data_IF_817678707196
#
_entry.id   IF_817678707196
#
_cell.length_a   1.000
_cell.length_b   1.000
_cell.length_c   1.000
_cell.angle_alpha   90.00
_cell.angle_beta   90.00
_cell.angle_gamma   90.00
#
_symmetry.space_group_name_H-M   'P 1'
#
loop_
_entity.id
_entity.type
_entity.pdbx_description
1 polymer ?
#
# COMPACT_ATOMS: atom_id res chain seq x y z
N UNK A 1 -3.53 -6.20 19.48
CA UNK A 1 -3.21 -5.94 18.32
C UNK A 1 -1.70 -5.42 17.98
N UNK A 2 -0.56 -6.20 17.73
CA UNK A 2 0.91 -6.20 17.75
C UNK A 2 0.95 -5.36 16.51
N UNK A 3 1.42 -3.57 16.95
CA UNK A 3 2.10 -2.39 16.16
C UNK A 3 3.28 -3.05 14.75
N UNK A 4 3.17 -4.03 14.42
CA UNK A 4 3.85 -4.15 13.35
C UNK A 4 3.95 -3.42 11.73
N UNK A 5 5.26 -3.03 11.55
CA UNK A 5 5.27 -1.87 10.75
C UNK A 5 5.38 -2.06 8.77
N UNK A 6 4.93 -2.23 8.35
CA UNK A 6 5.00 -2.77 6.44
C UNK A 6 6.57 -2.06 6.60
N UNK A 7 7.54 -2.78 6.00
CA UNK A 7 9.02 -1.60 6.01
C UNK A 7 8.99 -1.58 4.53
N UNK A 8 8.49 -2.38 3.54
CA UNK A 8 8.54 -2.19 2.54
C UNK A 8 7.93 -1.21 1.77
N UNK A 9 6.48 -0.29 2.48
CA UNK A 9 5.96 0.24 2.44
C UNK A 9 6.40 1.67 2.79
N UNK A 10 7.18 1.70 4.29
CA UNK A 10 7.84 2.80 4.39
C UNK A 10 8.90 3.40 3.36
N UNK A 11 9.76 2.37 3.18
CA UNK A 11 10.63 2.67 2.39
C UNK A 11 10.29 2.88 0.83
N UNK A 12 9.28 2.74 0.61
CA UNK A 12 9.19 3.07 -0.75
C UNK A 12 8.14 4.50 -0.77
N UNK A 13 7.36 4.63 0.37
CA UNK A 13 6.95 5.94 0.54
C UNK A 13 8.08 7.09 0.89
N UNK A 14 9.46 6.86 1.51
CA UNK A 14 10.06 7.38 1.43
C UNK A 14 10.78 8.03 0.50
N UNK A 15 11.63 6.89 -0.28
CA UNK A 15 11.93 6.90 -1.56
C UNK A 15 10.85 7.33 -2.50
N UNK A 16 9.69 7.73 -2.85
CA UNK A 16 8.77 8.12 -3.63
C UNK A 16 9.14 10.00 -3.26
N UNK A 17 8.71 10.35 -1.95
CA UNK A 17 8.97 11.47 -1.64
C UNK A 17 10.38 12.24 -1.86
N UNK A 18 11.74 11.51 -1.61
CA UNK A 18 12.83 12.15 -2.45
C UNK A 18 12.92 11.87 -4.11
N UNK A 19 12.23 10.93 -4.64
CA UNK A 19 12.40 11.06 -6.11
C UNK A 19 11.24 12.04 -6.46
N UNK A 20 10.23 12.41 -5.86
CA UNK A 20 10.05 14.02 -6.45
C UNK A 20 10.09 14.98 -6.83
N UNK A 21 11.71 15.08 -5.79
CA UNK A 21 12.64 16.17 -5.53
C UNK A 21 13.53 16.15 -7.06
N UNK A 22 13.76 14.98 -7.38
CA UNK A 22 14.22 14.77 -8.83
C UNK A 22 13.11 14.97 -10.08
N UNK A 23 12.14 14.77 -9.55
CA UNK A 23 10.83 14.81 -10.46
C UNK A 23 10.70 16.87 -11.28
N UNK A 24 10.87 17.64 -9.48
CA UNK A 24 10.75 19.02 -9.11
C UNK A 24 12.12 19.83 -10.17
N UNK A 25 12.82 18.93 -9.98
CA UNK A 25 14.53 19.24 -10.71
C UNK A 25 14.51 19.06 -12.12
N UNK A 26 13.67 18.12 -12.63
CA UNK A 26 13.61 18.23 -14.06
C UNK A 26 12.46 19.40 -14.24
N UNK A 27 11.49 19.60 -13.54
CA UNK A 27 10.69 20.51 -14.37
C UNK A 27 11.95 21.83 -14.64
N UNK A 28 12.34 22.40 -13.00
CA UNK A 28 13.04 23.63 -13.17
C UNK A 28 14.20 23.65 -14.27
N UNK A 29 14.39 22.20 -14.81
CA UNK A 29 15.55 22.44 -15.82
C UNK A 29 14.68 22.60 -17.35
N UNK A 30 13.04 22.00 -17.73
CA UNK A 30 12.73 22.42 -19.05
C UNK A 30 11.65 23.38 -18.81
N UNK A 31 11.31 24.22 -17.71
CA UNK A 31 10.30 25.47 -17.42
C UNK A 31 11.57 26.16 -17.12
N UNK A 32 12.42 26.52 -16.66
CA UNK A 32 13.51 27.57 -16.52
C UNK A 32 13.52 28.42 -17.77
N UNK A 33 13.30 29.93 -17.47
CA UNK A 33 13.13 31.22 -17.94
C UNK A 33 14.64 30.88 -19.17
N UNK A 34 15.72 30.26 -18.91
CA UNK A 34 16.93 30.95 -19.46
C UNK A 34 17.45 29.76 -20.59
N UNK A 35 16.47 28.35 -20.11
CA UNK A 35 16.31 27.18 -21.57
C UNK A 35 15.23 26.99 -22.46
N UNK A 36 13.81 27.97 -21.53
CA UNK A 36 12.84 27.96 -22.69
C UNK A 36 13.10 28.69 -23.52
N UNK A 37 13.65 30.26 -22.87
CA UNK A 37 13.84 31.44 -23.92
C UNK A 37 15.70 31.07 -25.07
N UNK A 38 16.13 30.03 -24.04
CA UNK A 38 17.11 29.78 -25.15
C UNK A 38 16.53 28.61 -26.51
N UNK A 39 15.70 27.95 -26.03
CA UNK A 39 15.01 26.75 -27.05
C UNK A 39 14.06 27.74 -28.02
N UNK A 40 13.09 28.52 -27.72
CA UNK A 40 12.56 29.16 -28.39
C UNK A 40 13.88 30.49 -29.65
N UNK A 41 14.84 30.97 -28.61
CA UNK A 41 15.75 31.32 -29.91
C UNK A 41 16.47 30.68 -30.94
N UNK A 42 16.70 29.32 -30.94
CA UNK A 42 18.04 28.45 -31.38
C UNK A 42 16.53 27.24 -31.93
N UNK A 43 15.56 27.01 -30.89
CA UNK A 43 14.98 25.73 -31.23
C UNK A 43 13.58 25.97 -32.13
N UNK A 44 13.33 27.28 -32.26
CA UNK A 44 11.80 28.00 -32.92
C UNK A 44 10.42 27.38 -31.64
N UNK A 45 9.69 27.88 -32.02
CA UNK A 45 8.05 27.38 -30.99
C UNK A 45 7.64 25.95 -30.90
N UNK A 46 8.47 25.17 -31.37
CA UNK A 46 8.16 23.96 -31.75
C UNK A 46 8.98 23.03 -30.73
N UNK A 47 10.05 23.38 -30.70
CA UNK A 47 11.14 22.76 -29.61
C UNK A 47 10.37 23.49 -28.00
N UNK A 48 10.26 24.69 -28.07
CA UNK A 48 9.71 25.71 -26.98
C UNK A 48 8.59 25.29 -26.40
N UNK A 49 7.26 24.28 -26.63
CA UNK A 49 5.93 23.81 -26.93
C UNK A 49 6.73 22.18 -25.96
N UNK A 50 7.55 21.63 -27.03
CA UNK A 50 8.39 20.49 -26.26
C UNK A 50 8.23 20.97 -24.89
N UNK A 51 9.91 21.75 -24.41
CA UNK A 51 9.98 21.85 -23.58
C UNK A 51 8.96 22.23 -22.36
N UNK A 52 8.19 22.98 -22.75
CA UNK A 52 6.96 23.64 -21.71
C UNK A 52 6.01 22.50 -21.10
N UNK A 53 5.80 21.86 -22.19
CA UNK A 53 5.19 20.42 -21.48
C UNK A 53 5.88 19.27 -20.93
N UNK A 54 6.94 19.35 -21.55
CA UNK A 54 7.95 18.16 -20.66
C UNK A 54 8.26 18.96 -19.16
N UNK A 55 8.24 19.98 -18.67
CA UNK A 55 8.50 20.84 -17.64
C UNK A 55 7.00 20.33 -16.43
N UNK A 56 5.79 21.19 -16.96
CA UNK A 56 4.29 20.78 -16.64
C UNK A 56 4.20 19.12 -16.35
N UNK A 57 4.83 17.99 -17.23
CA UNK A 57 4.61 16.65 -16.77
C UNK A 57 5.63 16.62 -15.95
N UNK A 58 6.47 16.86 -15.69
CA UNK A 58 7.71 16.77 -14.25
C UNK A 58 7.21 17.16 -13.32
N UNK A 59 6.47 18.46 -13.04
CA UNK A 59 5.08 19.14 -12.25
C UNK A 59 4.23 17.97 -11.59
N UNK A 60 3.60 18.04 -12.22
CA UNK A 60 2.22 16.54 -12.33
C UNK A 60 2.79 15.37 -11.93
N UNK A 61 4.01 15.08 -12.37
CA UNK A 61 4.38 14.06 -11.68
C UNK A 61 5.37 14.08 -10.74
N UNK A 62 5.63 15.03 -9.65
CA UNK A 62 6.48 15.53 -8.60
C UNK A 62 5.05 15.45 -7.52
N UNK A 63 4.24 16.07 -8.16
CA UNK A 63 2.98 16.59 -6.85
C UNK A 63 2.34 14.91 -6.82
N UNK A 64 2.11 14.23 -7.55
CA UNK A 64 0.98 12.84 -7.23
C UNK A 64 2.50 12.05 -6.89
N UNK A 65 3.79 11.89 -7.42
CA UNK A 65 4.82 11.31 -5.86
C UNK A 65 4.84 11.23 -4.62
N UNK A 66 4.46 12.51 -4.26
CA UNK A 66 4.36 13.51 -2.76
C UNK A 66 3.23 12.39 -2.26
N UNK A 67 2.26 12.51 -3.19
CA UNK A 67 0.56 12.16 -2.56
C UNK A 67 0.83 10.85 -2.60
N UNK A 68 1.23 9.82 -3.28
CA UNK A 68 1.45 8.69 -3.04
C UNK A 68 2.66 8.03 -2.00
N UNK A 69 3.51 9.32 -1.96
CA UNK A 69 4.59 8.97 -1.08
C UNK A 69 3.78 9.23 0.72
N UNK A 70 3.15 10.05 0.77
CA UNK A 70 2.49 10.29 2.08
C UNK A 70 1.45 9.17 2.29
N UNK A 71 0.75 9.12 1.20
CA UNK A 71 0.01 8.13 1.24
C UNK A 71 0.57 6.38 1.69
N UNK A 72 1.83 6.49 1.23
CA UNK A 72 2.70 5.24 1.87
C UNK A 72 3.39 5.23 2.83
N UNK A 73 3.66 6.11 3.04
CA UNK A 73 4.23 6.24 4.96
C UNK A 73 3.01 6.26 5.60
N UNK A 74 1.82 6.84 5.73
CA UNK A 74 0.33 6.78 6.17
C UNK A 74 -0.27 5.99 6.32
N UNK A 75 0.18 4.61 5.73
CA UNK A 75 -0.75 3.66 5.58
C UNK A 75 0.37 2.64 6.16
N UNK A 76 1.32 2.97 6.41
CA UNK A 76 2.32 1.56 6.62
C UNK A 76 2.46 0.66 7.92
N UNK A 77 1.58 1.52 8.85
CA UNK A 77 1.14 1.06 10.01
C UNK A 77 -0.06 -0.01 9.74
N UNK A 78 -1.45 0.18 8.71
CA UNK A 78 -2.47 0.22 8.86
C UNK A 78 -2.27 -1.47 7.75
N UNK A 79 -3.53 -2.67 8.18
CA UNK A 79 -3.72 -3.50 7.45
C UNK A 79 -3.94 -3.29 5.69
N UNK A 80 -3.57 -3.72 4.69
CA UNK A 80 -3.72 -2.89 3.05
C UNK A 80 -5.31 -3.53 3.48
N UNK A 81 -6.12 -2.56 2.55
CA UNK A 81 -7.01 -2.94 1.94
C UNK A 81 -7.37 -2.70 0.44
N UNK A 82 -7.99 -4.16 0.05
CA UNK A 82 -7.92 -4.43 -1.98
C UNK A 82 -8.28 -2.78 -2.73
N UNK A 83 -9.60 -1.91 -1.81
CA UNK A 83 -9.99 -0.86 -2.64
C UNK A 83 -9.05 0.35 -2.63
N UNK A 84 -7.93 0.27 -1.87
CA UNK A 84 -7.07 1.51 -1.51
C UNK A 84 -5.58 1.02 -2.59
N UNK A 85 -5.44 0.06 -2.77
CA UNK A 85 -4.40 -0.59 -3.52
C UNK A 85 -5.16 -0.60 -5.14
N UNK A 86 -6.02 -0.96 -5.41
CA UNK A 86 -6.63 -0.70 -6.77
C UNK A 86 -6.77 0.45 -7.23
N UNK A 87 -7.06 1.45 -6.19
CA UNK A 87 -7.25 2.91 -6.70
C UNK A 87 -5.61 3.70 -6.58
N UNK A 88 -4.93 2.83 -6.25
CA UNK A 88 -3.13 3.71 -6.32
C UNK A 88 -2.82 3.09 -7.72
N UNK A 89 -3.16 1.89 -8.23
CA UNK A 89 -2.50 1.04 -9.40
C UNK A 89 -3.53 1.78 -10.55
N UNK A 90 -4.43 2.46 -10.61
CA UNK A 90 -5.46 2.80 -11.38
C UNK A 90 -5.08 4.53 -11.65
N UNK A 91 -4.79 4.64 -10.30
CA UNK A 91 -4.50 6.16 -10.36
C UNK A 91 -2.91 6.59 -11.19
N UNK A 92 -2.20 5.60 -11.25
CA UNK A 92 -0.95 5.52 -11.75
C UNK A 92 -0.86 5.03 -13.29
N UNK A 93 -1.78 4.53 -14.05
CA UNK A 93 -2.33 4.45 -15.06
C UNK A 93 -2.86 5.21 -16.00
N UNK A 94 -3.36 6.20 -15.04
CA UNK A 94 -4.28 7.56 -15.20
C UNK A 94 -3.56 8.60 -15.35
N UNK A 95 -1.92 8.72 -14.54
CA UNK A 95 -1.75 9.64 -14.64
C UNK A 95 -0.40 9.86 -15.73
N UNK A 96 -0.07 8.91 -15.84
CA UNK A 96 1.12 8.02 -16.68
C UNK A 96 -0.01 8.27 -18.17
N UNK A 97 -0.98 7.92 -18.15
CA UNK A 97 -1.41 8.15 -19.66
C UNK A 97 -1.88 9.96 -19.87
N UNK A 98 -2.32 10.86 -18.82
CA UNK A 98 -2.24 12.35 -19.07
C UNK A 98 -0.85 12.68 -19.25
N UNK A 99 0.19 12.36 -18.83
CA UNK A 99 1.73 12.65 -19.12
C UNK A 99 1.97 12.44 -20.47
N UNK A 100 1.66 10.88 -20.69
CA UNK A 100 1.70 10.99 -22.49
C UNK A 100 0.96 11.39 -23.06
N UNK A 101 -0.22 11.79 -22.79
CA UNK A 101 -0.94 12.95 -24.04
C UNK A 101 -0.09 13.52 -24.30
N UNK A 102 -0.22 14.82 -23.07
CA UNK A 102 0.65 16.08 -22.88
C UNK A 102 2.15 16.07 -23.60
N UNK A 103 2.98 15.11 -23.64
CA UNK A 103 4.11 14.43 -23.98
C UNK A 103 4.73 14.07 -25.26
N UNK A 104 3.54 13.71 -25.79
CA UNK A 104 4.20 12.43 -27.24
C UNK A 104 4.05 13.49 -28.44
N UNK A 105 5.45 13.35 -28.87
CA UNK A 105 5.22 11.90 -29.51
C UNK A 105 7.70 12.21 -28.98
N UNK A 106 7.55 12.87 -27.92
CA UNK A 106 9.75 13.34 -28.06
C UNK A 106 9.51 13.65 -26.07
N UNK A 107 8.75 12.38 -25.40
CA UNK A 107 9.49 12.39 -24.26
C UNK A 107 10.53 12.42 -23.57
N UNK A 108 11.29 13.42 -23.50
CA UNK A 108 12.78 13.42 -23.00
C UNK A 108 12.90 12.20 -22.27
N UNK A 109 14.69 11.61 -22.65
CA UNK A 109 15.10 10.04 -21.99
C UNK A 109 15.07 10.49 -20.21
N UNK A 110 15.61 11.55 -20.00
CA UNK A 110 15.07 11.63 -18.35
C UNK A 110 13.97 11.67 -17.83
N UNK A 111 12.54 12.54 -18.20
CA UNK A 111 11.26 11.57 -18.20
C UNK A 111 10.60 10.51 -18.06
N UNK A 112 11.44 9.44 -19.52
CA UNK A 112 10.97 8.31 -19.50
C UNK A 112 11.35 7.39 -18.17
N UNK A 113 12.58 7.87 -17.95
CA UNK A 113 13.69 7.54 -17.06
C UNK A 113 12.60 7.53 -15.42
N UNK A 114 12.93 8.68 -15.26
CA UNK A 114 11.89 9.02 -14.00
C UNK A 114 10.64 7.94 -14.15
N UNK A 115 9.73 8.28 -14.75
CA UNK A 115 8.59 7.66 -14.48
C UNK A 115 8.70 6.23 -14.56
N UNK A 116 10.10 5.40 -15.26
CA UNK A 116 10.18 3.92 -15.22
C UNK A 116 10.93 3.91 -13.79
N UNK A 117 11.40 4.54 -13.06
CA UNK A 117 11.59 4.46 -11.41
C UNK A 117 10.84 4.73 -10.93
N UNK A 118 9.97 5.85 -10.99
CA UNK A 118 9.07 5.93 -9.52
C UNK A 118 7.87 4.80 -10.13
N UNK A 119 7.62 3.91 -11.01
CA UNK A 119 6.65 2.90 -11.40
C UNK A 119 6.94 2.04 -10.44
N UNK A 120 8.70 1.38 -10.80
CA UNK A 120 9.27 0.41 -9.83
C UNK A 120 8.97 0.74 -8.09
N UNK A 121 9.29 2.44 -7.69
CA UNK A 121 8.84 2.65 -6.51
C UNK A 121 7.48 2.26 -6.00
N UNK A 122 6.73 2.35 -6.83
CA UNK A 122 5.12 2.66 -6.30
C UNK A 122 4.97 0.58 -6.15
N UNK A 123 5.58 0.05 -7.06
CA UNK A 123 5.34 -1.52 -7.22
C UNK A 123 6.17 -2.46 -5.82
N UNK A 124 7.04 -1.54 -5.57
CA UNK A 124 7.31 -2.22 -4.19
C UNK A 124 6.70 -1.89 -2.97
N UNK A 125 5.87 -0.97 -2.67
CA UNK A 125 5.26 -0.67 -2.04
C UNK A 125 3.96 -1.06 -1.29
N UNK A 126 3.52 -1.92 -3.00
CA UNK A 126 2.30 -2.08 -3.35
C UNK A 126 1.81 -3.99 -2.68
N UNK A 127 1.24 -4.58 -2.39
CA UNK A 127 0.91 -5.57 -1.75
C UNK A 127 1.26 -6.50 -2.76
N UNK A 128 1.15 -8.13 -2.92
CA UNK A 128 0.89 -8.76 -3.89
C UNK A 128 -0.23 -9.44 -3.72
N UNK A 129 -0.81 -10.27 -4.20
CA UNK A 129 -2.07 -11.06 -4.51
C UNK A 129 -3.04 -11.30 -2.91
N UNK A 130 -1.83 -11.49 -2.21
CA UNK A 130 -2.21 -12.00 -0.64
C UNK A 130 -2.11 -11.08 0.53
N UNK A 131 -1.57 -9.38 -0.02
CA UNK A 131 -1.33 -8.73 1.17
C UNK A 131 -0.03 -9.34 1.37
N UNK A 132 0.81 -8.32 2.34
CA UNK A 132 1.86 -8.67 3.07
C UNK A 132 2.34 -10.18 3.53
N UNK A 133 3.36 -10.86 3.52
CA UNK A 133 3.73 -11.61 4.06
C UNK A 133 3.63 -12.18 5.57
N UNK A 134 2.91 -11.26 6.37
CA UNK A 134 2.80 -11.07 7.76
C UNK A 134 1.53 -10.18 8.15
N UNK A 135 0.88 -9.58 7.00
CA UNK A 135 0.04 -8.36 7.27
C UNK A 135 -1.43 -8.97 5.84
N UNK A 136 -2.08 -9.70 5.94
CA UNK A 136 -2.88 -10.05 5.00
C UNK A 136 -3.99 -9.02 4.36
N UNK A 137 -4.62 -8.75 3.49
CA UNK A 137 -5.76 -8.09 3.30
C UNK A 137 -7.18 -7.94 3.92
N UNK A 138 -7.83 -6.97 4.65
CA UNK A 138 -8.99 -6.95 5.67
C UNK A 138 -9.88 -8.01 4.90
N UNK A 139 -10.24 -8.74 5.64
CA UNK A 139 -11.53 -9.68 5.45
C UNK A 139 -10.84 -11.25 4.76
N UNK A 140 -9.08 -11.70 4.38
CA UNK A 140 -8.53 -12.74 4.12
C UNK A 140 -8.53 -13.39 5.34
N UNK A 141 -9.32 -13.13 6.44
CA UNK A 141 -8.36 -14.04 7.63
C UNK A 141 -9.25 -15.13 7.96
N UNK A 142 -10.61 -15.04 7.56
CA UNK A 142 -11.57 -16.23 7.21
C UNK A 142 -11.42 -17.02 6.04
N UNK A 143 -10.23 -17.03 5.78
CA UNK A 143 -9.66 -17.98 4.26
C UNK A 143 -8.02 -18.45 4.47
N UNK A 144 -6.93 -18.31 5.47
CA UNK A 144 -6.52 -18.96 5.92
C UNK A 144 -6.22 -19.97 6.37
N UNK A 145 -5.38 -21.17 6.17
CA UNK A 145 -5.96 -22.41 6.50
C UNK A 145 -5.02 -22.31 8.29
N UNK A 146 -5.51 -22.68 9.11
CA UNK A 146 -5.06 -22.86 10.62
C UNK A 146 -3.66 -23.44 10.49
N UNK A 147 -2.66 -23.00 10.98
CA UNK A 147 -1.66 -23.18 11.23
C UNK A 147 -1.15 -24.43 11.13
N UNK A 148 0.06 -25.10 9.66
CA UNK A 148 0.10 -25.97 9.69
C UNK A 148 0.90 -27.05 10.53
N UNK A 149 0.90 -28.40 10.90
CA UNK A 149 0.71 -29.25 11.56
C UNK A 149 1.73 -29.63 12.68
N UNK A 150 2.10 -29.36 13.87
CA UNK A 150 2.70 -29.63 14.98
C UNK A 150 2.15 -31.19 15.41
N UNK A 151 2.44 -31.94 14.68
CA UNK A 151 2.44 -33.16 15.00
C UNK A 151 1.46 -34.09 16.37
N UNK A 152 0.63 -34.89 15.40
CA UNK A 152 -0.32 -35.52 16.02
C UNK A 152 0.00 -36.81 16.87
N UNK A 153 -0.50 -36.25 18.14
CA UNK A 153 -0.43 -37.10 19.44
C UNK A 153 -2.01 -37.79 19.34
N UNK A 154 -2.38 -38.45 18.63
CA UNK A 154 -3.41 -39.64 18.72
C UNK A 154 -4.17 -39.51 20.24
N UNK A 155 -5.12 -38.92 20.16
CA UNK A 155 -6.10 -39.47 20.97
C UNK A 155 -8.07 -39.51 20.91
N UNK A 156 -8.29 -40.34 20.41
CA UNK A 156 -9.95 -40.81 20.42
C UNK A 156 -10.61 -39.77 20.33
N UNK A 157 -11.85 -40.26 19.06
CA UNK A 157 -13.17 -39.61 19.04
C UNK A 157 -13.98 -39.70 20.06
N UNK A 158 -14.88 -38.66 20.50
CA UNK A 158 -15.68 -38.61 21.75
C UNK A 158 -16.76 -37.43 20.76
N UNK A 159 -18.47 -38.38 20.68
CA UNK A 159 -19.46 -37.32 20.19
C UNK A 159 -19.25 -35.96 21.00
N UNK A 160 -19.81 -34.80 20.79
CA UNK A 160 -20.21 -33.65 21.33
C UNK A 160 -21.35 -34.16 22.32
N UNK A 161 -21.33 -33.58 24.14
CA UNK A 161 -22.14 -33.22 24.88
C UNK A 161 -22.41 -32.03 24.73
N UNK A 162 -23.42 -31.46 25.09
CA UNK A 162 -23.98 -30.38 25.14
C UNK A 162 -22.79 -28.86 25.86
N UNK A 163 -21.85 -29.74 27.30
CA UNK A 163 -21.55 -29.07 28.12
C UNK A 163 -20.43 -28.52 27.43
N UNK A 164 -19.82 -29.65 26.46
CA UNK A 164 -18.15 -28.72 25.86
C UNK A 164 -18.25 -27.60 25.22
N UNK A 165 -20.05 -27.33 24.25
CA UNK A 165 -20.04 -26.27 23.77
C UNK A 165 -20.20 -25.06 24.46
N UNK A 166 -21.36 -24.82 25.52
CA UNK A 166 -21.39 -23.80 26.62
C UNK A 166 -20.01 -23.48 27.01
N UNK A 167 -18.72 -24.15 27.48
CA UNK A 167 -17.50 -23.72 27.77
C UNK A 167 -16.84 -23.46 26.84
N UNK A 168 -16.64 -23.30 25.54
CA UNK A 168 -15.91 -23.19 24.43
C UNK A 168 -16.63 -21.31 24.21
N UNK A 169 -18.35 -21.44 24.35
CA UNK A 169 -18.37 -20.06 24.08
C UNK A 169 -18.39 -19.44 25.56
N UNK A 170 -18.58 -19.63 26.53
CA UNK A 170 -17.74 -18.85 27.53
C UNK A 170 -16.66 -18.12 27.45
N UNK A 171 -15.36 -19.17 27.10
CA UNK A 171 -14.09 -19.06 26.85
C UNK A 171 -14.52 -17.63 25.59
N UNK A 172 -14.76 -17.68 24.59
CA UNK A 172 -14.82 -16.86 23.38
C UNK A 172 -15.40 -15.21 23.87
N UNK A 173 -16.38 -15.58 24.88
CA UNK A 173 -16.93 -14.58 25.16
C UNK A 173 -15.81 -13.57 26.58
N UNK A 174 -14.90 -14.13 27.10
CA UNK A 174 -13.93 -13.72 28.15
C UNK A 174 -12.38 -13.16 26.96
N UNK A 175 -12.70 -13.86 26.18
CA UNK A 175 -11.33 -13.50 25.06
C UNK A 175 -11.67 -12.39 24.19
N UNK A 176 -13.08 -11.85 24.04
CA UNK A 176 -13.63 -11.04 23.71
C UNK A 176 -13.90 -10.01 24.40
N UNK A 177 -13.69 -10.13 25.76
CA UNK A 177 -13.60 -9.19 26.87
C UNK A 177 -14.79 -8.39 27.37
N UNK A 178 -15.70 -9.13 26.55
CA UNK A 178 -17.27 -8.96 27.18
C UNK A 178 -17.79 -9.61 28.63
N UNK A 179 -17.30 -10.18 29.25
CA UNK A 179 -16.96 -10.91 30.40
C UNK A 179 -16.12 -10.99 31.71
N UNK A 180 -15.89 -11.13 32.20
CA UNK A 180 -14.72 -11.02 33.52
C UNK A 180 -14.37 -12.35 33.34
N UNK A 181 -13.23 -11.98 33.93
CA UNK A 181 -12.00 -13.79 34.77
C UNK A 181 -13.06 -14.36 35.70
N UNK A 182 -13.62 -13.73 36.59
CA UNK A 182 -14.09 -13.80 37.76
C UNK A 182 -15.86 -14.46 37.24
N UNK A 183 -16.10 -13.74 36.48
CA UNK A 183 -17.71 -14.03 35.72
C UNK A 183 -17.46 -14.93 34.82
N UNK A 184 -16.63 -15.36 34.21
CA UNK A 184 -15.91 -16.88 33.27
C UNK A 184 -15.74 -18.16 34.26
N UNK A 185 -15.44 -17.64 35.50
CA UNK A 185 -14.84 -19.10 36.19
C UNK A 185 -16.36 -19.76 37.29
N UNK A 186 -17.10 -18.53 37.76
CA UNK A 186 -18.22 -18.72 38.39
C UNK A 186 -19.35 -19.51 37.48
N UNK A 187 -19.71 -19.01 35.51
CA UNK A 187 -20.11 -20.23 35.19
C UNK A 187 -19.65 -21.03 34.54
N UNK A 188 -18.39 -21.02 34.69
CA UNK A 188 -17.28 -22.21 34.43
C UNK A 188 -17.90 -23.59 35.00
N UNK A 189 -17.90 -23.04 36.33
CA UNK A 189 -18.25 -24.11 37.73
C UNK A 189 -19.80 -24.42 37.49
N UNK A 190 -20.53 -23.62 37.49
CA UNK A 190 -21.91 -23.87 36.61
C UNK A 190 -22.47 -25.06 36.10
N UNK A 191 -21.82 -24.40 34.98
CA UNK A 191 -21.81 -25.74 33.72
C UNK A 191 -21.16 -27.15 33.68
N UNK A 192 -20.07 -27.29 34.64
CA UNK A 192 -19.58 -28.51 34.96
C UNK A 192 -19.83 -29.15 36.77
N UNK A 193 -21.28 -28.25 37.17
CA UNK A 193 -21.61 -28.83 38.28
C UNK A 193 -21.44 -29.13 39.63
N UNK A 194 -20.20 -28.18 39.68
CA UNK A 194 -19.30 -28.23 41.05
C UNK A 194 -19.48 -26.90 41.81
#
# INVERSE_FOLDING_TARGET
>A
MGNRLITRRLVSGVLLLLWSLVAFHGSMFYLGSANYEYMLKNGGRAEANIANNSGIAFVILGIYLIVLGFLFVSTCKKRPRKLIEYSVVASWFIVTFIIGFTAYPQIPGILKNTMSVAFFLVLLGLPFKHGFRNMPFVGEDNKLPKAQPVQAAKTAIVAPTSEGTELRDLKKLLDEGIITQEEFEAKKKKVLGI
#
